data_IF_518700919105
#
_entry.id   IF_518700919105
#
_cell.length_a   1.000
_cell.length_b   1.000
_cell.length_c   1.000
_cell.angle_alpha   90.00
_cell.angle_beta   90.00
_cell.angle_gamma   90.00
#
_symmetry.space_group_name_H-M   'P 1'
#
loop_
_entity.id
_entity.type
_entity.pdbx_description
1 polymer ?
#
# COMPACT_ATOMS: atom_id res chain seq x y z
N UNK A 1 13.91 -2.77 -17.84
CA UNK A 1 13.77 -2.61 -16.43
C UNK A 1 13.34 -3.52 -15.76
N UNK A 2 13.32 -3.76 -14.24
CA UNK A 2 12.25 -5.17 -13.44
C UNK A 2 11.01 -5.10 -13.62
N UNK A 3 10.49 -3.63 -13.37
CA UNK A 3 9.02 -3.56 -13.88
C UNK A 3 8.33 -4.22 -15.11
N UNK A 4 9.26 -3.66 -16.28
CA UNK A 4 9.01 -4.57 -17.77
C UNK A 4 8.99 -5.75 -17.73
N UNK A 5 9.52 -6.15 -17.51
CA UNK A 5 9.98 -7.77 -17.10
C UNK A 5 9.01 -8.18 -16.14
N UNK A 6 8.46 -8.26 -15.00
CA UNK A 6 7.56 -8.75 -14.50
C UNK A 6 6.26 -8.58 -14.91
N UNK A 7 5.81 -6.96 -15.80
CA UNK A 7 4.64 -7.06 -16.50
C UNK A 7 4.40 -7.74 -17.54
N UNK A 8 5.74 -8.31 -18.43
CA UNK A 8 5.91 -8.88 -19.02
C UNK A 8 5.55 -10.59 -18.85
N UNK A 9 6.19 -10.82 -17.58
CA UNK A 9 6.10 -12.41 -17.41
C UNK A 9 4.51 -12.66 -17.33
N UNK A 10 3.60 -11.45 -16.22
CA UNK A 10 2.15 -11.78 -15.87
C UNK A 10 1.21 -11.87 -16.93
N UNK A 11 1.84 -10.58 -17.40
CA UNK A 11 0.47 -11.12 -19.26
C UNK A 11 1.06 -12.48 -19.78
N UNK A 12 1.82 -12.94 -19.96
CA UNK A 12 2.11 -13.74 -20.59
C UNK A 12 0.90 -15.26 -19.86
N UNK A 13 1.68 -14.86 -18.77
CA UNK A 13 0.68 -16.00 -17.28
C UNK A 13 -1.07 -15.72 -17.42
N UNK A 14 -1.03 -14.30 -17.61
CA UNK A 14 -2.42 -13.96 -18.05
C UNK A 14 -3.24 -14.86 -19.25
N UNK A 15 -2.33 -15.00 -20.29
CA UNK A 15 -2.71 -15.55 -21.63
C UNK A 15 -2.81 -16.94 -21.72
N UNK A 16 -1.78 -17.56 -20.67
CA UNK A 16 -1.76 -19.16 -21.08
C UNK A 16 -2.89 -19.33 -19.58
N UNK A 17 -3.66 -18.68 -18.70
CA UNK A 17 -4.75 -19.54 -17.93
C UNK A 17 -5.77 -18.55 -18.71
N UNK A 18 -5.89 -17.81 -19.73
CA UNK A 18 -7.13 -17.42 -20.69
C UNK A 18 -7.12 -18.61 -21.57
N UNK A 19 -6.00 -19.45 -22.23
CA UNK A 19 -6.04 -20.45 -23.33
C UNK A 19 -6.23 -21.51 -22.73
N UNK A 20 -6.28 -21.84 -21.49
CA UNK A 20 -6.67 -23.04 -20.41
C UNK A 20 -8.34 -23.28 -20.25
N UNK A 21 -8.76 -21.92 -20.05
CA UNK A 21 -10.27 -21.70 -20.25
C UNK A 21 -10.98 -21.91 -21.20
N UNK A 22 -10.35 -21.93 -22.63
CA UNK A 22 -11.00 -22.63 -23.85
C UNK A 22 -10.44 -23.23 -24.14
N UNK A 23 -9.50 -23.81 -24.10
CA UNK A 23 -9.12 -25.40 -24.72
C UNK A 23 -9.68 -26.77 -23.33
N UNK A 24 -9.93 -26.23 -22.74
CA UNK A 24 -10.38 -27.30 -21.71
C UNK A 24 -11.66 -26.57 -21.01
N UNK A 25 -12.43 -25.95 -21.76
CA UNK A 25 -13.37 -25.23 -21.13
C UNK A 25 -14.87 -26.22 -20.99
N UNK A 26 -15.16 -27.60 -21.93
CA UNK A 26 -15.99 -28.50 -21.38
C UNK A 26 -15.44 -29.25 -20.32
N UNK A 27 -14.20 -29.60 -19.73
CA UNK A 27 -13.58 -30.17 -18.59
C UNK A 27 -13.84 -29.35 -17.37
N UNK A 28 -13.18 -28.04 -17.44
CA UNK A 28 -13.82 -27.56 -16.16
C UNK A 28 -14.84 -26.93 -15.33
N UNK A 29 -14.92 -27.55 -14.34
CA UNK A 29 -16.46 -27.18 -13.49
C UNK A 29 -16.25 -25.65 -13.41
N UNK A 30 -17.84 -24.60 -13.56
CA UNK A 30 -18.01 -23.44 -13.35
C UNK A 30 -17.35 -22.72 -12.34
N UNK A 31 -16.85 -23.87 -11.33
CA UNK A 31 -16.38 -22.98 -9.73
C UNK A 31 -14.87 -22.66 -10.21
N UNK A 32 -14.42 -23.46 -11.08
CA UNK A 32 -12.72 -23.25 -11.29
C UNK A 32 -12.61 -22.39 -12.29
N UNK A 33 -13.78 -22.48 -13.03
CA UNK A 33 -13.90 -21.27 -14.36
C UNK A 33 -14.20 -20.03 -13.67
N UNK A 34 -14.70 -19.78 -12.33
CA UNK A 34 -14.89 -18.52 -11.74
C UNK A 34 -13.43 -18.40 -10.86
N UNK A 35 -12.88 -19.15 -10.48
CA UNK A 35 -11.63 -19.16 -9.47
C UNK A 35 -10.66 -18.54 -10.42
N UNK A 36 -10.25 -19.16 -11.89
CA UNK A 36 -9.66 -18.78 -12.92
C UNK A 36 -9.84 -17.33 -13.50
N UNK A 37 -11.30 -16.86 -13.52
CA UNK A 37 -11.79 -15.38 -14.15
C UNK A 37 -11.17 -14.78 -13.37
N UNK A 38 -11.34 -15.04 -11.74
CA UNK A 38 -11.06 -14.04 -10.69
C UNK A 38 -9.71 -13.97 -10.41
N UNK A 39 -8.47 -14.17 -10.92
CA UNK A 39 -7.67 -14.87 -10.42
C UNK A 39 -6.43 -13.78 -11.34
N UNK A 40 -7.21 -14.31 -13.08
CA UNK A 40 -6.61 -13.31 -14.25
C UNK A 40 -7.30 -11.92 -14.37
N UNK A 41 -8.49 -12.12 -13.39
CA UNK A 41 -8.74 -10.45 -13.67
C UNK A 41 -8.13 -9.88 -12.37
N UNK A 42 -7.80 -10.31 -11.13
CA UNK A 42 -6.90 -9.74 -10.16
C UNK A 42 -5.63 -9.24 -10.70
N UNK A 43 -4.78 -10.16 -11.43
CA UNK A 43 -3.59 -9.82 -12.18
C UNK A 43 -3.35 -8.91 -13.23
N UNK A 44 -4.68 -8.56 -13.71
CA UNK A 44 -4.72 -7.97 -14.80
C UNK A 44 -4.87 -6.35 -14.18
N UNK A 45 -5.50 -6.08 -13.02
CA UNK A 45 -5.85 -5.04 -12.33
C UNK A 45 -4.53 -4.53 -11.86
N UNK A 46 -3.45 -5.49 -11.41
CA UNK A 46 -2.36 -4.83 -11.20
C UNK A 46 -1.16 -4.18 -12.05
N UNK A 47 -1.69 -5.53 -13.81
CA UNK A 47 -1.05 -4.98 -15.34
C UNK A 47 -1.48 -3.29 -15.80
N UNK A 48 -2.77 -3.45 -15.57
CA UNK A 48 -3.23 -2.12 -15.63
C UNK A 48 -3.61 -0.79 -15.05
N UNK A 49 -3.03 -1.03 -13.62
CA UNK A 49 -3.67 0.09 -12.56
C UNK A 49 -1.98 0.60 -11.88
N UNK A 50 -1.60 -0.90 -11.43
CA UNK A 50 -0.31 -0.44 -10.47
C UNK A 50 0.91 -0.11 -11.13
N UNK A 51 1.37 -1.00 -12.17
CA UNK A 51 2.55 -1.12 -12.93
C UNK A 51 2.32 0.39 -13.34
N UNK A 52 1.70 0.46 -14.21
CA UNK A 52 1.61 2.13 -15.30
C UNK A 52 1.94 2.98 -14.37
N UNK A 53 1.17 2.80 -12.87
CA UNK A 53 1.45 4.25 -12.18
C UNK A 53 2.90 4.16 -11.44
N UNK A 54 3.81 2.88 -11.41
CA UNK A 54 4.80 2.94 -10.90
C UNK A 54 5.84 3.45 -12.10
N UNK A 55 5.78 2.83 -13.22
CA UNK A 55 6.78 3.65 -14.70
C UNK A 55 5.98 4.87 -14.49
N UNK A 56 5.72 5.15 -14.19
CA UNK A 56 5.35 7.10 -13.83
C UNK A 56 6.06 7.59 -13.11
N UNK A 57 5.69 7.02 -12.10
CA UNK A 57 7.01 7.09 -10.94
C UNK A 57 8.25 7.38 -10.90
N UNK A 58 9.20 6.36 -11.97
CA UNK A 58 9.94 6.04 -12.57
C UNK A 58 10.46 7.22 -13.56
N UNK A 59 9.58 7.57 -14.21
CA UNK A 59 9.83 9.02 -14.97
C UNK A 59 9.69 10.21 -14.21
N UNK A 60 8.91 10.08 -13.33
CA UNK A 60 9.31 11.12 -12.58
C UNK A 60 10.35 11.57 -11.54
N UNK A 61 11.24 10.74 -11.13
CA UNK A 61 12.26 10.17 -10.77
C UNK A 61 13.28 10.40 -11.12
N UNK A 62 13.30 9.97 -12.32
CA UNK A 62 14.17 10.42 -13.38
C UNK A 62 14.32 11.89 -13.88
N UNK A 63 13.24 12.32 -14.15
CA UNK A 63 13.11 13.49 -14.43
C UNK A 63 13.44 14.51 -13.35
N UNK A 64 13.51 14.45 -12.01
CA UNK A 64 13.68 15.32 -11.18
C UNK A 64 15.35 14.92 -11.10
N UNK A 65 15.69 13.93 -11.24
CA UNK A 65 17.27 13.84 -11.31
C UNK A 65 18.15 14.57 -12.28
N UNK A 66 16.92 14.33 -13.50
CA UNK A 66 17.94 15.58 -14.36
C UNK A 66 18.09 17.15 -14.23
N UNK A 67 16.56 17.24 -13.51
CA UNK A 67 16.93 18.86 -13.43
C UNK A 67 17.61 19.52 -12.38
N UNK A 68 18.36 18.52 -11.35
CA UNK A 68 19.26 18.70 -10.41
C UNK A 68 20.64 19.19 -10.79
N UNK A 69 21.08 17.92 -12.18
CA UNK A 69 22.00 17.94 -12.77
C UNK A 69 22.35 19.59 -14.05
N UNK A 70 21.45 20.35 -13.81
CA UNK A 70 21.51 21.28 -14.56
C UNK A 70 21.57 22.94 -14.31
N UNK A 71 22.65 23.25 -14.01
CA UNK A 71 22.90 24.56 -13.18
C UNK A 71 21.85 25.71 -13.60
N UNK A 72 21.02 25.63 -14.59
CA UNK A 72 20.10 27.03 -14.50
C UNK A 72 18.95 27.08 -14.12
N UNK A 73 17.89 26.03 -13.30
CA UNK A 73 16.92 25.80 -12.43
C UNK A 73 16.87 26.78 -11.28
N UNK A 74 17.07 27.89 -11.68
CA UNK A 74 16.45 28.30 -9.92
C UNK A 74 14.83 28.98 -10.05
N UNK A 75 14.32 28.52 -9.00
CA UNK A 75 12.61 29.28 -9.29
C UNK A 75 11.70 28.96 -10.39
N UNK A 76 11.20 27.79 -10.16
CA UNK A 76 9.93 27.28 -10.86
C UNK A 76 9.13 27.24 -9.65
N UNK A 77 7.68 27.92 -9.55
CA UNK A 77 6.78 27.89 -8.84
C UNK A 77 5.67 26.80 -9.36
N UNK A 78 6.15 25.71 -10.11
CA UNK A 78 5.36 25.12 -11.04
C UNK A 78 6.02 24.05 -11.40
N UNK A 79 7.40 23.45 -10.07
CA UNK A 79 7.64 21.96 -10.21
C UNK A 79 6.91 20.90 -10.27
N UNK A 80 7.12 19.95 -11.13
CA UNK A 80 6.21 18.54 -11.03
C UNK A 80 6.62 17.84 -9.65
N UNK A 81 5.75 17.51 -9.24
CA UNK A 81 6.09 16.72 -7.64
C UNK A 81 7.09 15.76 -7.93
N UNK A 82 8.25 16.09 -6.77
CA UNK A 82 9.43 15.36 -6.84
C UNK A 82 8.88 13.53 -6.28
N UNK A 83 9.45 13.07 -6.98
CA UNK A 83 9.59 11.26 -6.46
C UNK A 83 10.69 10.83 -5.95
N UNK A 84 10.71 10.49 -4.68
CA UNK A 84 12.39 10.31 -4.00
C UNK A 84 12.14 8.39 -4.28
N UNK A 85 13.35 8.37 -4.36
CA UNK A 85 13.87 6.86 -4.20
C UNK A 85 13.27 5.98 -3.23
N UNK A 86 12.71 6.62 -1.85
CA UNK A 86 12.20 5.94 -0.92
C UNK A 86 10.06 5.60 -1.17
N UNK A 87 9.84 6.61 -2.26
CA UNK A 87 8.69 6.61 -2.74
C UNK A 87 8.57 5.56 -4.09
N UNK A 88 9.81 5.10 -4.86
CA UNK A 88 9.63 4.30 -5.53
C UNK A 88 9.98 2.53 -4.79
N UNK A 89 10.89 2.27 -3.91
CA UNK A 89 11.05 1.26 -2.87
C UNK A 89 10.08 0.98 -2.08
N UNK A 90 8.94 2.00 -1.28
CA UNK A 90 7.44 1.84 -1.00
C UNK A 90 6.61 1.30 -1.84
N UNK A 91 6.64 1.80 -3.07
CA UNK A 91 5.31 1.74 -3.93
C UNK A 91 6.05 0.56 -4.70
N UNK A 92 6.85 0.03 -4.97
CA UNK A 92 7.44 -1.29 -5.25
C UNK A 92 7.13 -2.49 -4.58
N UNK A 93 7.38 -2.24 -3.40
CA UNK A 93 7.16 -3.35 -1.99
C UNK A 93 5.74 -3.78 -2.26
N UNK A 94 4.86 -2.80 -2.17
CA UNK A 94 3.20 -3.17 -2.60
C UNK A 94 2.89 -3.61 -3.76
N UNK A 95 3.53 -3.44 -4.89
CA UNK A 95 3.19 -3.85 -6.05
C UNK A 95 4.07 -5.11 -5.84
N UNK A 96 5.24 -5.99 -5.57
CA UNK A 96 6.22 -6.93 -5.47
C UNK A 96 4.89 -7.79 -4.76
N UNK A 97 4.14 -7.54 -3.74
CA UNK A 97 3.43 -8.20 -2.43
C UNK A 97 2.37 -8.50 -3.53
N UNK A 98 1.60 -7.95 -4.21
CA UNK A 98 0.64 -8.20 -4.95
C UNK A 98 0.64 -9.36 -6.24
N UNK A 99 1.97 -9.23 -6.88
CA UNK A 99 2.95 -9.96 -7.63
C UNK A 99 3.05 -11.63 -7.06
N UNK A 100 3.37 -11.68 -5.96
CA UNK A 100 3.66 -12.77 -5.24
C UNK A 100 2.10 -13.43 -4.71
N UNK A 101 1.67 -12.46 -4.42
CA UNK A 101 0.27 -13.13 -3.85
C UNK A 101 -0.59 -13.45 -5.98
N UNK A 102 -0.67 -12.76 -6.74
CA UNK A 102 -0.96 -13.31 -8.22
C UNK A 102 -0.45 -14.93 -8.45
N UNK A 103 1.01 -15.08 -8.32
CA UNK A 103 1.74 -16.17 -8.15
C UNK A 103 1.40 -17.13 -7.33
N UNK A 104 0.69 -17.16 -6.24
CA UNK A 104 0.33 -18.13 -5.62
C UNK A 104 -0.95 -18.48 -5.47
N UNK A 105 -1.49 -17.39 -5.92
CA UNK A 105 -2.86 -17.93 -6.50
C UNK A 105 -2.96 -18.91 -7.68
N UNK A 106 -2.24 -18.28 -8.66
CA UNK A 106 -2.09 -19.32 -10.13
C UNK A 106 -1.43 -20.51 -9.57
N UNK A 107 -0.39 -20.48 -8.87
CA UNK A 107 0.24 -21.90 -8.62
C UNK A 107 -0.96 -22.62 -7.86
N UNK A 108 -1.80 -22.32 -7.08
CA UNK A 108 -3.23 -22.62 -6.69
C UNK A 108 -4.08 -23.89 -7.52
N UNK A 109 -4.18 -22.85 -8.18
CA UNK A 109 -5.18 -22.99 -9.78
C UNK A 109 -4.08 -24.35 -10.51
N UNK A 110 -3.41 -24.33 -10.52
CA UNK A 110 -1.93 -25.09 -11.24
C UNK A 110 -1.99 -26.46 -10.40
N UNK A 111 -1.85 -26.58 -9.00
CA UNK A 111 -2.13 -27.89 -8.45
C UNK A 111 -3.70 -28.47 -8.50
N UNK A 112 -4.79 -27.29 -8.37
CA UNK A 112 -5.80 -27.72 -8.41
C UNK A 112 -6.87 -28.43 -9.92
N UNK A 113 -5.87 -28.24 -10.92
CA UNK A 113 -5.80 -29.08 -12.40
C UNK A 113 -5.25 -30.09 -12.33
N UNK A 114 -3.63 -29.72 -11.79
CA UNK A 114 -2.70 -30.95 -12.06
C UNK A 114 -3.13 -32.14 -11.18
N UNK A 115 -3.27 -31.80 -10.42
CA UNK A 115 -3.52 -33.11 -8.96
C UNK A 115 -4.73 -32.96 -8.39
N UNK A 116 -5.57 -32.14 -8.54
CA UNK A 116 -7.01 -32.52 -8.21
C UNK A 116 -7.87 -32.76 -8.97
N UNK A 117 -7.63 -32.39 -10.54
CA UNK A 117 -8.90 -32.88 -11.43
C UNK A 117 -9.90 -31.97 -11.64
N UNK A 118 -9.58 -30.58 -10.87
CA UNK A 118 -10.68 -29.80 -10.55
C UNK A 118 -11.93 -30.42 -9.75
N UNK A 119 -11.56 -31.50 -9.18
CA UNK A 119 -12.61 -32.08 -8.15
C UNK A 119 -12.65 -31.08 -6.60
N UNK A 120 -13.93 -30.79 -6.79
CA UNK A 120 -14.35 -29.87 -5.48
C UNK A 120 -13.99 -30.33 -4.44
N UNK A 121 -13.72 -31.43 -3.62
CA UNK A 121 -13.32 -31.33 -2.58
C UNK A 121 -11.99 -31.43 -2.49
N UNK A 122 -11.31 -31.35 -3.28
CA UNK A 122 -9.37 -30.79 -3.69
C UNK A 122 -9.57 -29.06 -3.92
N UNK A 123 -10.31 -28.20 -4.24
CA UNK A 123 -10.07 -27.10 -4.18
C UNK A 123 -9.69 -26.50 -2.88
N UNK A 124 -8.39 -25.22 -3.75
CA UNK A 124 -7.32 -25.00 -2.73
C UNK A 124 -7.80 -23.48 -1.68
N UNK A 125 -7.79 -23.97 -0.44
CA UNK A 125 -8.07 -22.83 -0.01
C UNK A 125 -7.74 -21.45 0.20
N UNK A 126 -8.01 -20.00 -0.71
CA UNK A 126 -7.29 -19.19 -0.32
C UNK A 126 -7.36 -18.45 0.71
N UNK A 127 -5.87 -18.02 0.98
CA UNK A 127 -5.42 -17.60 2.50
C UNK A 127 -6.67 -16.04 2.96
N UNK A 128 -7.16 -15.97 3.53
CA UNK A 128 -7.80 -15.15 3.92
C UNK A 128 -7.26 -13.71 4.35
N UNK A 129 -7.73 -12.94 3.35
CA UNK A 129 -6.96 -11.76 3.65
C UNK A 129 -6.52 -10.97 4.99
N UNK A 130 -5.41 -10.94 5.67
CA UNK A 130 -5.34 -10.42 6.69
C UNK A 130 -6.35 -9.14 7.09
N UNK A 131 -6.72 -9.56 8.17
CA UNK A 131 -7.59 -8.64 8.17
C UNK A 131 -7.34 -7.44 8.90
N UNK A 132 -7.59 -6.81 7.34
CA UNK A 132 -7.20 -5.12 7.77
C UNK A 132 -7.88 -4.58 8.89
N UNK A 133 -6.66 -4.08 9.70
CA UNK A 133 -7.05 -3.60 11.29
C UNK A 133 -8.22 -2.52 11.27
N UNK A 134 -9.38 -2.64 10.98
CA UNK A 134 -10.21 -1.56 10.73
C UNK A 134 -10.40 -1.13 12.11
N UNK A 135 -9.82 0.51 12.64
CA UNK A 135 -9.77 0.71 13.90
C UNK A 135 -11.14 1.52 13.56
N UNK A 136 -12.18 0.06 14.60
CA UNK A 136 -13.53 0.95 14.59
C UNK A 136 -13.02 2.14 15.27
N UNK A 137 -13.94 2.80 15.13
CA UNK A 137 -14.07 4.59 15.31
C UNK A 137 -15.45 4.17 16.31
N UNK A 138 -15.35 4.01 17.64
CA UNK A 138 -16.69 3.39 18.30
C UNK A 138 -17.37 4.29 17.90
N UNK A 139 -18.63 4.28 17.26
CA UNK A 139 -19.76 4.82 16.77
C UNK A 139 -20.90 4.56 17.70
N UNK A 140 -21.71 5.22 18.55
CA UNK A 140 -22.57 5.08 20.02
C UNK A 140 -23.38 4.25 19.10
N UNK A 141 -23.62 3.48 19.92
CA UNK A 141 -24.78 2.24 19.66
C UNK A 141 -26.26 3.24 19.51
N UNK A 142 -27.11 3.54 18.64
CA UNK A 142 -28.39 3.58 18.81
C UNK A 142 -29.21 2.66 18.20
N UNK A 143 -29.87 2.63 19.30
CA UNK A 143 -30.98 0.99 20.01
C UNK A 143 -31.95 0.97 18.79
N UNK A 144 -32.69 -0.04 18.54
CA UNK A 144 -32.91 -0.35 17.52
C UNK A 144 -34.87 -0.26 18.23
N UNK A 145 -35.86 0.59 17.17
CA UNK A 145 -36.93 0.88 17.71
C UNK A 145 -37.89 -0.41 16.76
N UNK A 146 -38.45 -1.17 17.59
CA UNK A 146 -39.24 -1.63 16.77
C UNK A 146 -40.56 -0.97 16.33
N UNK A 147 -41.07 -1.52 15.08
CA UNK A 147 -42.36 -1.31 15.33
C UNK A 147 -43.19 -1.46 13.62
N UNK A 148 -43.88 -2.58 13.27
CA UNK A 148 -45.16 -2.66 12.57
C UNK A 148 -45.10 -2.35 11.34
N UNK A 149 -45.50 -3.26 10.66
CA UNK A 149 -46.19 -3.59 9.20
C UNK A 149 -47.22 -2.32 8.72
N UNK A 150 -47.00 -2.33 7.27
CA UNK A 150 -47.80 -1.52 6.30
C UNK A 150 -47.56 -2.17 4.64
N UNK A 151 -49.13 -2.25 4.44
CA UNK A 151 -48.59 -2.72 2.85
C UNK A 151 -48.17 -1.60 1.74
N UNK A 152 -47.74 -2.68 1.13
CA UNK A 152 -47.58 -1.75 -0.77
C UNK A 152 -48.76 -1.15 -1.22
N UNK A 153 -48.56 0.00 -2.22
CA UNK A 153 -48.67 -0.62 -4.14
C UNK A 153 -47.86 0.70 -4.40
N UNK A 154 -47.03 -0.44 -5.29
CA UNK A 154 -46.18 0.06 -6.81
C UNK A 154 -47.40 0.90 -7.07
N UNK A 155 -46.46 2.08 -7.47
CA UNK A 155 -47.17 3.06 -8.71
C UNK A 155 -46.02 3.22 -9.52
N UNK A 156 -45.68 2.77 -10.63
CA UNK A 156 -44.59 3.51 -11.73
C UNK A 156 -45.34 5.08 -12.08
N UNK A 157 -44.31 6.07 -12.11
CA UNK A 157 -44.51 7.01 -12.90
C UNK A 157 -42.85 7.71 -13.93
N UNK A 158 -42.24 7.35 -14.88
CA UNK A 158 -41.73 8.19 -15.97
C UNK A 158 -41.95 9.14 -16.12
N UNK A 159 -41.12 10.24 -15.80
CA UNK A 159 -41.01 11.60 -16.21
C UNK A 159 -39.84 12.43 -16.19
N UNK A 160 -38.97 12.67 -17.15
CA UNK A 160 -38.00 13.48 -17.68
C UNK A 160 -37.86 15.16 -16.61
N UNK A 161 -37.03 15.20 -15.81
CA UNK A 161 -36.75 16.91 -15.58
C UNK A 161 -35.53 16.77 -15.11
N UNK A 162 -34.34 17.32 -15.92
CA UNK A 162 -33.06 17.93 -15.12
C UNK A 162 -33.45 19.21 -15.01
N UNK A 163 -32.91 19.26 -13.93
CA UNK A 163 -32.60 21.11 -12.84
C UNK A 163 -31.04 21.21 -12.82
N UNK A 164 -30.77 22.32 -13.05
CA UNK A 164 -29.27 22.83 -13.29
C UNK A 164 -29.00 23.13 -12.12
N UNK A 165 -27.76 22.85 -12.19
CA UNK A 165 -26.58 22.93 -11.04
C UNK A 165 -26.78 25.01 -11.25
N UNK A 166 -26.84 25.64 -10.36
CA UNK A 166 -26.58 27.00 -9.91
C UNK A 166 -27.50 27.82 -9.02
N UNK A 167 -26.73 28.51 -8.30
CA UNK A 167 -27.54 29.10 -6.73
C UNK A 167 -27.60 27.94 -5.72
N UNK A 168 -26.58 27.61 -4.67
CA UNK A 168 -26.96 28.10 -3.20
C UNK A 168 -25.05 27.65 -2.82
N UNK A 169 -24.33 28.82 -3.31
CA UNK A 169 -23.09 29.45 -2.50
C UNK A 169 -23.38 30.79 -2.16
N UNK A 170 -23.30 30.91 -0.73
CA UNK A 170 -23.06 32.00 0.04
C UNK A 170 -23.68 31.65 1.21
N UNK A 171 -24.65 31.17 1.81
CA UNK A 171 -25.42 30.63 3.51
C UNK A 171 -24.40 29.78 3.94
N UNK A 172 -24.27 28.61 3.34
CA UNK A 172 -24.11 27.47 4.30
C UNK A 172 -22.12 28.02 4.61
N UNK A 173 -21.46 28.93 3.99
CA UNK A 173 -19.85 29.24 4.50
C UNK A 173 -20.19 30.14 5.72
N UNK A 174 -21.40 31.13 6.01
CA UNK A 174 -21.22 32.01 6.67
C UNK A 174 -21.57 31.11 8.02
N UNK A 175 -22.18 30.53 8.25
CA UNK A 175 -22.85 29.80 9.69
C UNK A 175 -21.47 28.91 10.03
N UNK A 176 -20.39 28.48 9.33
CA UNK A 176 -19.30 27.48 9.90
C UNK A 176 -18.27 28.51 10.16
N UNK A 177 -18.16 29.82 10.19
CA UNK A 177 -17.41 30.93 10.85
C UNK A 177 -18.09 31.22 12.02
N UNK A 178 -18.82 31.09 12.14
CA UNK A 178 -19.44 31.47 14.22
C UNK A 178 -19.27 30.49 14.77
N UNK A 179 -19.02 29.22 14.45
CA UNK A 179 -19.28 28.26 15.72
C UNK A 179 -17.20 28.53 16.38
N UNK A 180 -16.50 28.62 15.36
CA UNK A 180 -14.88 28.47 16.00
C UNK A 180 -14.75 29.79 17.37
N UNK A 181 -15.58 30.42 18.08
CA UNK A 181 -15.38 31.19 18.81
C UNK A 181 -15.75 31.44 20.09
N UNK A 182 -15.98 30.11 20.42
CA UNK A 182 -15.91 30.22 22.23
C UNK A 182 -15.40 28.45 22.77
N UNK A 183 -13.95 28.87 23.47
CA UNK A 183 -13.71 28.44 24.70
C UNK A 183 -12.19 28.19 24.96
N UNK A 184 -11.88 29.22 25.47
CA UNK A 184 -10.53 29.07 26.35
C UNK A 184 -10.60 28.56 27.67
N UNK A 185 -10.38 27.21 27.58
CA UNK A 185 -9.70 26.75 29.03
C UNK A 185 -8.35 25.82 28.92
N UNK A 186 -7.50 26.02 29.76
CA UNK A 186 -5.95 25.14 29.56
C UNK A 186 -5.94 24.23 29.51
N UNK A 187 -5.16 23.57 28.40
CA UNK A 187 -5.37 22.05 27.97
C UNK A 187 -3.85 21.69 28.73
N UNK A 188 -3.77 20.83 29.60
CA UNK A 188 -2.58 19.97 30.36
C UNK A 188 -2.13 19.39 28.72
N UNK A 189 -0.40 19.04 28.71
CA UNK A 189 0.06 18.60 27.57
C UNK A 189 -0.62 16.92 27.21
N UNK A 190 -1.27 16.43 26.61
CA UNK A 190 -1.96 15.13 26.17
C UNK A 190 -0.37 14.18 25.54
N UNK A 191 0.45 13.96 26.00
CA UNK A 191 1.37 12.87 25.46
C UNK A 191 1.23 12.26 24.37
N UNK A 192 0.95 12.20 23.23
CA UNK A 192 0.63 11.68 21.68
C UNK A 192 1.29 10.05 21.93
N UNK A 193 0.01 9.36 21.80
CA UNK A 193 0.33 7.63 21.68
C UNK A 193 1.22 7.34 20.67
N UNK A 194 1.34 8.15 19.45
CA UNK A 194 1.86 8.33 18.14
C UNK A 194 3.74 8.71 19.10
N UNK A 195 3.98 9.63 19.80
CA UNK A 195 5.25 10.00 20.20
C UNK A 195 6.02 8.64 21.30
N UNK A 196 4.91 8.62 22.27
CA UNK A 196 5.47 7.30 22.82
C UNK A 196 5.72 5.83 22.07
N UNK A 197 5.06 5.65 20.61
CA UNK A 197 5.09 4.83 19.80
C UNK A 197 7.10 4.77 19.39
N UNK A 198 7.02 6.41 18.32
CA UNK A 198 8.06 6.45 18.41
C UNK A 198 9.26 6.78 19.07
N UNK A 199 9.12 7.34 19.93
CA UNK A 199 10.31 6.40 21.22
C UNK A 199 11.05 5.54 21.47
N UNK A 200 9.70 4.48 22.03
CA UNK A 200 10.07 3.42 21.79
C UNK A 200 10.26 2.28 20.79
N UNK A 201 10.30 2.44 19.73
CA UNK A 201 10.56 2.09 18.56
C UNK A 201 12.52 2.63 18.66
N UNK A 202 12.65 3.71 18.87
CA UNK A 202 14.16 4.21 18.66
C UNK A 202 14.79 3.79 20.02
N UNK A 203 13.92 3.04 21.12
CA UNK A 203 14.84 2.51 22.01
C UNK A 203 15.15 1.13 21.76
N UNK A 204 14.12 0.43 20.86
CA UNK A 204 14.46 -0.79 20.59
C UNK A 204 14.93 -1.22 19.42
N UNK A 205 15.62 0.11 18.89
CA UNK A 205 16.35 0.05 17.78
C UNK A 205 17.92 0.88 18.01
N UNK A 206 17.61 1.37 19.36
CA UNK A 206 18.95 1.29 20.20
C UNK A 206 19.71 0.46 20.82
N UNK A 207 18.60 -0.40 21.37
CA UNK A 207 18.77 -1.81 22.43
C UNK A 207 19.43 -3.04 21.58
N UNK A 208 19.30 -3.08 20.00
CA UNK A 208 19.71 -3.70 18.93
C UNK A 208 21.20 -3.62 18.99
N UNK A 209 21.38 -2.47 18.23
CA UNK A 209 23.06 -1.95 18.23
C UNK A 209 23.94 -1.72 19.12
N UNK A 210 23.42 -1.96 20.57
CA UNK A 210 24.45 -1.80 22.02
C UNK A 210 24.56 -3.68 21.83
N UNK A 211 23.62 -4.45 22.11
CA UNK A 211 23.65 -6.00 21.04
C UNK A 211 24.45 -6.43 20.42
N UNK A 212 24.71 -5.75 19.53
CA UNK A 212 25.57 -5.63 18.43
C UNK A 212 26.98 -5.89 18.57
N UNK A 213 26.83 -4.45 19.20
CA UNK A 213 28.24 -4.66 19.78
C UNK A 213 28.91 -4.92 20.68
N UNK A 214 28.30 -5.55 21.50
CA UNK A 214 28.55 -6.40 22.57
C UNK A 214 28.96 -7.81 22.07
N UNK A 215 28.66 -8.19 20.76
CA UNK A 215 28.38 -9.11 20.56
C UNK A 215 30.03 -9.83 19.72
N UNK A 216 30.39 -7.92 19.28
CA UNK A 216 31.44 -8.27 18.40
C UNK A 216 32.75 -8.08 19.48
N UNK A 217 32.70 -7.79 20.65
CA UNK A 217 33.90 -7.73 21.16
C UNK A 217 33.73 -8.95 22.39
N UNK A 218 32.88 -9.84 22.67
CA UNK A 218 33.31 -11.01 23.06
C UNK A 218 33.73 -11.64 22.27
N UNK A 219 33.40 -11.56 20.53
CA UNK A 219 34.04 -12.80 19.90
C UNK A 219 35.71 -12.44 19.61
N UNK A 220 36.13 -12.09 19.73
CA UNK A 220 37.92 -11.03 19.38
C UNK A 220 38.56 -11.57 20.76
N UNK A 221 37.89 -11.66 22.13
CA UNK A 221 39.07 -12.12 23.30
C UNK A 221 39.52 -13.24 23.10
N UNK A 222 38.62 -14.50 22.52
CA UNK A 222 39.84 -15.99 22.06
C UNK A 222 40.74 -15.87 21.16
N UNK A 223 41.00 -14.54 20.63
CA UNK A 223 41.91 -14.86 19.78
C UNK A 223 43.25 -13.62 20.01
N UNK A 224 43.38 -13.17 20.78
CA UNK A 224 44.59 -12.38 21.35
C UNK A 224 44.44 -10.83 20.07
N UNK A 225 43.14 -10.61 19.89
CA UNK A 225 42.90 -9.64 18.68
C UNK A 225 42.19 -8.18 19.38
N UNK A 226 43.32 -7.24 20.25
CA UNK A 226 43.39 -6.14 20.86
C UNK A 226 42.02 -4.99 19.20
N UNK A 227 41.31 -4.51 19.55
CA UNK A 227 40.34 -3.25 19.04
C UNK A 227 41.48 -2.44 18.28
N UNK A 228 41.96 -1.82 17.18
CA UNK A 228 42.93 -0.68 16.71
C UNK A 228 42.14 0.58 17.20
N UNK A 229 42.36 1.17 17.94
CA UNK A 229 42.01 2.53 18.87
C UNK A 229 42.41 3.28 17.27
N UNK A 230 41.65 3.86 16.43
CA UNK A 230 41.64 4.97 15.58
C UNK A 230 41.59 6.48 16.50
N UNK A 231 43.19 6.73 16.70
CA UNK A 231 43.71 7.70 17.24
C UNK A 231 43.52 9.01 16.31
N UNK A 232 42.59 9.78 17.09
CA UNK A 232 42.40 11.28 16.78
C UNK A 232 43.72 11.83 16.06
N UNK A 233 43.54 12.62 14.89
CA UNK A 233 43.89 12.75 13.84
C UNK A 233 44.46 14.13 14.89
N UNK A 234 45.76 14.81 15.39
CA UNK A 234 46.24 15.74 15.67
C UNK A 234 46.11 17.08 14.88
N UNK A 235 45.62 18.21 15.95
CA UNK A 235 45.99 19.25 14.86
C UNK A 235 47.31 19.86 14.87
N UNK A 236 47.68 20.70 13.86
CA UNK A 236 49.11 20.77 14.15
C UNK A 236 49.40 22.41 14.29
N UNK A 237 50.49 22.00 15.49
CA UNK A 237 50.77 23.35 16.44
C UNK A 237 51.37 24.52 15.35
N UNK A 238 50.88 25.29 14.80
CA UNK A 238 51.72 26.30 14.27
C UNK A 238 53.23 27.12 15.57
N UNK A 239 54.31 26.61 15.50
CA UNK A 239 55.05 27.53 16.13
C UNK A 239 55.63 28.78 15.19
N UNK A 240 55.98 29.77 15.98
CA UNK A 240 56.49 31.05 15.63
C UNK A 240 57.56 30.93 15.04
#
# INVERSE_FOLDING_TARGET
MLAEMEQARLNILCDDWNSVMLEEAERIPEQALDSIRTTVCKCRLVLQKKMPFFLSLVDMAEQSAKSVSSPSSQFKENQPPKTDVNDLAGYWALVADEIVQADAAFERLRVWRDEGQWEPSNRPVTPMRAPVKQTRRKSKAVKPSVNTTSKIPIKQTLVDRRINAGTLSVEITKALSEAVKSNKKPKVPVRSKLAEFLKSKRMVAADRNLRRRQNCTDVLTPLGLEPVSRRSRGTPKVLN
#
